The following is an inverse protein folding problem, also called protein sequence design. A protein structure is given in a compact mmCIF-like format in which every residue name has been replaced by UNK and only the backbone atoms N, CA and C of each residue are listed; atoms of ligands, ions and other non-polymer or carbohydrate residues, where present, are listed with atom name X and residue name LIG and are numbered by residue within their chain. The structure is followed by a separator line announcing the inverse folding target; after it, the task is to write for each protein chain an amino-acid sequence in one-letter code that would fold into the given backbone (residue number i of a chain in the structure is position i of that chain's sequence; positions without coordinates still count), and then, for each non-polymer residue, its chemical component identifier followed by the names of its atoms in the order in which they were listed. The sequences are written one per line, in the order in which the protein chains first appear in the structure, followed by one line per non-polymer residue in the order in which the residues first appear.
data_IF_160477341563
#
_entry.id   IF_160477341563
#
_cell.length_a   1.000
_cell.length_b   1.000
_cell.length_c   1.000
_cell.angle_alpha   90.00
_cell.angle_beta   90.00
_cell.angle_gamma   90.00
#
_symmetry.space_group_name_H-M   'P 1'
#
loop_
_entity.id
_entity.type
_entity.pdbx_description
1 polymer ?
#
# COMPACT_ATOMS: atom_id res chain seq x y z
N UNK A 1 -14.01 -20.48 17.27
CA UNK A 1 -14.93 -19.21 18.27
C UNK A 1 -13.88 -18.32 18.10
N UNK A 2 -11.95 -18.40 17.93
CA UNK A 2 -10.52 -17.61 18.46
C UNK A 2 -10.59 -16.95 17.28
N UNK A 3 -11.01 -17.73 15.78
CA UNK A 3 -10.84 -16.97 14.29
C UNK A 3 -12.04 -15.57 13.99
N UNK A 4 -13.23 -16.12 15.16
CA UNK A 4 -14.13 -15.01 15.29
C UNK A 4 -14.00 -13.95 16.00
N UNK A 5 -13.04 -14.19 17.20
CA UNK A 5 -12.92 -13.27 17.89
C UNK A 5 -11.86 -12.47 17.42
N UNK A 6 -11.31 -12.96 16.64
CA UNK A 6 -10.16 -11.95 15.79
C UNK A 6 -10.92 -11.16 14.67
N UNK A 7 -11.87 -11.39 14.09
CA UNK A 7 -12.41 -10.04 13.27
C UNK A 7 -13.52 -9.44 13.79
N UNK A 8 -14.27 -10.20 15.10
CA UNK A 8 -15.08 -9.13 15.98
C UNK A 8 -14.51 -8.53 16.70
N UNK A 9 -13.50 -8.59 17.27
CA UNK A 9 -12.54 -8.24 18.47
C UNK A 9 -11.56 -6.71 17.96
N UNK A 10 -10.95 -7.83 16.90
CA UNK A 10 -9.62 -6.85 16.65
C UNK A 10 -9.65 -5.94 15.02
N UNK A 11 -10.82 -6.70 14.28
CA UNK A 11 -11.59 -5.83 13.17
C UNK A 11 -10.47 -6.19 11.97
N UNK A 12 -10.41 -5.37 11.31
CA UNK A 12 -9.41 -5.17 9.62
C UNK A 12 -7.90 -5.63 10.38
N UNK A 13 -7.39 -5.42 11.65
CA UNK A 13 -5.77 -6.39 11.75
C UNK A 13 -6.04 -8.09 12.42
N UNK A 14 -4.52 -7.98 12.63
CA UNK A 14 -4.96 -9.63 13.04
C UNK A 14 -3.64 -9.97 13.92
N UNK A 15 -3.74 -10.95 15.14
CA UNK A 15 -2.53 -11.32 15.89
C UNK A 15 -1.79 -12.07 15.23
N UNK A 16 -0.70 -11.44 15.28
CA UNK A 16 0.82 -12.07 14.39
C UNK A 16 0.51 -13.39 14.47
N UNK A 17 0.37 -14.51 13.90
CA UNK A 17 0.13 -16.13 13.62
C UNK A 17 -0.68 -16.24 13.79
N UNK A 18 -1.91 -15.96 13.92
CA UNK A 18 -3.37 -16.10 14.10
C UNK A 18 -3.98 -16.45 12.97
N UNK A 19 -5.33 -17.68 12.79
CA UNK A 19 -5.58 -17.28 11.44
C UNK A 19 -6.90 -17.64 12.13
N UNK A 20 -8.22 -17.26 11.02
CA UNK A 20 -9.29 -16.75 11.03
C UNK A 20 -9.94 -18.34 10.67
N UNK A 21 -9.69 -19.29 9.85
CA UNK A 21 -10.33 -20.22 9.67
C UNK A 21 -9.21 -21.47 10.48
N UNK A 22 -10.44 -22.50 10.79
CA UNK A 22 -9.37 -23.51 11.32
C UNK A 22 -8.84 -24.56 10.56
N UNK A 23 -7.32 -25.04 11.05
CA UNK A 23 -5.92 -25.35 10.32
C UNK A 23 -5.49 -24.36 9.32
N UNK A 24 -6.07 -22.81 10.01
CA UNK A 24 -4.63 -22.03 8.99
C UNK A 24 -4.21 -21.47 10.20
N UNK A 25 -3.08 -20.63 9.92
CA UNK A 25 -2.39 -19.82 10.59
C UNK A 25 -1.72 -18.91 9.71
N UNK A 26 -1.53 -17.25 10.21
CA UNK A 26 -0.72 -16.72 9.50
C UNK A 26 0.78 -17.17 9.53
N UNK A 27 1.91 -16.77 8.87
CA UNK A 27 2.44 -16.36 8.45
C UNK A 27 3.37 -14.77 9.67
N UNK A 28 4.03 -14.99 10.52
CA UNK A 28 4.39 -14.05 11.34
C UNK A 28 5.27 -13.13 10.72
N UNK A 29 5.31 -12.00 10.72
CA UNK A 29 6.05 -10.68 10.45
C UNK A 29 7.68 -11.14 10.29
N UNK A 30 8.36 -10.70 9.01
CA UNK A 30 9.76 -11.35 9.70
C UNK A 30 10.15 -12.52 9.60
N UNK A 31 9.30 -13.64 9.36
CA UNK A 31 9.84 -15.29 9.09
C UNK A 31 9.58 -15.68 7.60
N UNK A 32 10.06 -17.13 7.44
CA UNK A 32 9.83 -17.66 6.11
C UNK A 32 9.80 -19.16 7.05
N UNK A 33 8.66 -19.46 6.15
CA UNK A 33 8.43 -21.23 6.31
C UNK A 33 9.48 -21.77 4.79
N UNK A 34 10.26 -22.89 5.33
CA UNK A 34 11.06 -23.80 4.67
C UNK A 34 10.10 -25.00 4.43
N UNK A 35 9.74 -25.41 3.86
CA UNK A 35 8.74 -26.85 3.46
C UNK A 35 10.02 -27.29 2.32
N UNK A 36 10.42 -28.80 2.83
CA UNK A 36 11.48 -29.93 2.11
C UNK A 36 10.43 -31.34 2.51
N UNK A 37 11.58 -32.25 1.81
CA UNK A 37 11.04 -33.73 2.68
C UNK A 37 11.12 -33.79 3.78
N UNK A 38 12.00 -33.16 4.57
CA UNK A 38 12.36 -33.22 5.79
C UNK A 38 10.90 -32.66 6.67
N UNK A 39 9.83 -31.83 5.93
CA UNK A 39 9.11 -31.02 6.92
C UNK A 39 9.08 -30.01 6.66
N UNK A 40 8.44 -28.95 7.71
CA UNK A 40 8.20 -27.88 7.57
C UNK A 40 9.35 -26.46 8.74
N UNK A 41 9.98 -26.16 8.35
CA UNK A 41 10.55 -25.54 9.18
C UNK A 41 10.43 -23.99 8.97
N UNK A 42 10.38 -22.85 10.72
CA UNK A 42 10.03 -21.59 10.07
C UNK A 42 11.28 -21.16 10.88
N UNK A 43 12.00 -19.98 9.93
CA UNK A 43 12.93 -19.65 10.10
C UNK A 43 12.76 -17.83 10.31
N UNK A 44 13.33 -16.87 11.31
CA UNK A 44 13.08 -15.78 11.73
C UNK A 44 14.19 -14.98 11.18
N UNK A 45 14.07 -14.17 9.82
CA UNK A 45 15.10 -13.43 9.41
C UNK A 45 15.11 -11.98 9.55
N UNK A 46 14.00 -11.14 9.95
CA UNK A 46 13.89 -9.83 10.27
C UNK A 46 13.19 -9.77 11.89
N UNK A 47 13.51 -8.46 12.59
CA UNK A 47 12.79 -8.42 13.33
C UNK A 47 12.85 -7.12 13.85
N UNK A 48 11.98 -6.50 14.45
CA UNK A 48 11.94 -4.81 14.60
C UNK A 48 12.51 -4.75 15.66
N UNK A 49 13.53 -3.58 15.67
CA UNK A 49 14.57 -3.11 17.01
C UNK A 49 14.60 -2.16 17.03
N UNK A 50 14.05 -1.20 17.99
CA UNK A 50 14.42 -0.29 18.60
C UNK A 50 15.80 0.43 19.16
N UNK A 51 16.10 1.41 18.72
CA UNK A 51 17.66 1.75 18.71
C UNK A 51 17.61 3.14 19.06
N UNK A 52 18.36 3.76 19.88
CA UNK A 52 19.13 5.49 19.78
C UNK A 52 19.10 5.46 18.52
N UNK A 53 18.47 7.32 18.70
CA UNK A 53 18.72 7.38 17.33
C UNK A 53 19.40 8.86 17.44
N UNK A 54 20.68 9.49 16.79
CA UNK A 54 21.04 10.07 17.17
C UNK A 54 21.78 11.49 16.24
N UNK A 55 21.82 11.10 14.89
CA UNK A 55 21.37 11.64 13.38
C UNK A 55 20.43 12.85 13.58
N UNK A 56 20.98 14.00 13.16
CA UNK A 56 20.01 15.15 13.48
C UNK A 56 18.90 14.81 12.18
N UNK A 57 18.14 16.12 12.28
CA UNK A 57 16.87 16.14 10.89
C UNK A 57 17.16 15.91 9.83
N UNK A 58 18.43 16.79 9.29
CA UNK A 58 18.15 16.90 7.73
C UNK A 58 19.25 15.32 7.48
N UNK A 59 19.88 14.77 8.17
CA UNK A 59 20.80 13.56 8.08
C UNK A 59 19.90 12.39 8.19
N UNK A 60 18.65 12.53 9.10
CA UNK A 60 17.23 11.39 9.14
C UNK A 60 17.08 11.59 7.81
N UNK A 61 16.31 12.64 7.28
CA UNK A 61 15.10 13.08 6.41
C UNK A 61 15.88 12.47 5.09
N UNK A 62 17.67 12.60 5.03
CA UNK A 62 18.33 12.46 3.96
C UNK A 62 18.68 10.83 3.62
N UNK A 63 18.40 10.31 4.53
CA UNK A 63 18.38 8.47 4.80
C UNK A 63 17.32 8.05 4.81
N UNK A 64 16.67 8.31 5.64
CA UNK A 64 14.48 7.78 4.68
C UNK A 64 14.47 8.05 3.06
N UNK A 65 14.95 9.37 2.91
CA UNK A 65 14.88 9.60 0.85
C UNK A 65 15.52 8.81 0.38
N UNK A 66 16.83 8.04 1.10
CA UNK A 66 17.50 6.99 0.30
C UNK A 66 17.05 5.80 0.28
N UNK A 67 16.84 5.06 1.19
CA UNK A 67 15.98 4.31 1.94
C UNK A 67 14.77 3.99 0.98
N UNK A 68 13.96 4.75 1.10
CA UNK A 68 12.62 4.43 0.24
C UNK A 68 12.89 4.45 -1.16
N UNK A 69 13.93 5.33 -2.05
CA UNK A 69 14.17 5.40 -3.53
C UNK A 69 14.66 3.86 -3.84
N UNK A 70 15.92 3.29 -2.69
CA UNK A 70 16.15 2.13 -3.13
C UNK A 70 14.88 0.94 -2.83
N UNK A 71 14.11 1.17 -1.99
CA UNK A 71 12.91 0.36 -2.00
C UNK A 71 12.00 0.72 -2.74
N UNK A 72 11.73 1.41 -3.50
CA UNK A 72 10.82 1.78 -4.60
C UNK A 72 11.61 1.19 -6.03
N UNK A 73 12.68 1.59 -6.23
CA UNK A 73 13.09 1.07 -7.50
C UNK A 73 13.70 -0.26 -7.22
N UNK A 74 13.89 -1.24 -6.34
CA UNK A 74 13.85 -2.58 -5.94
C UNK A 74 12.75 -3.46 -6.50
N UNK A 75 11.18 -2.62 -6.03
CA UNK A 75 10.20 -3.04 -6.47
C UNK A 75 9.44 -2.61 -7.77
N UNK A 76 10.11 -2.00 -8.60
CA UNK A 76 9.32 -2.06 -10.16
C UNK A 76 10.46 -2.50 -11.13
N UNK A 77 11.72 -3.71 -10.49
CA UNK A 77 11.52 -4.82 -11.46
C UNK A 77 10.20 -5.26 -11.66
N UNK A 78 10.11 -5.83 -13.18
CA UNK A 78 9.01 -6.23 -13.88
C UNK A 78 9.14 -6.41 -14.69
N UNK A 79 8.43 -7.87 -15.77
CA UNK A 79 7.89 -8.52 -16.62
C UNK A 79 6.70 -7.58 -17.32
N UNK A 80 5.96 -6.81 -16.92
CA UNK A 80 4.77 -5.87 -17.25
C UNK A 80 5.05 -4.95 -16.99
N UNK A 81 4.05 -4.06 -17.41
CA UNK A 81 3.91 -2.38 -17.05
C UNK A 81 3.53 -1.85 -15.94
N UNK A 82 4.25 -1.22 -15.19
CA UNK A 82 4.69 -0.97 -13.86
C UNK A 82 2.90 0.20 -13.78
N UNK A 83 2.19 0.55 -12.85
CA UNK A 83 1.54 1.54 -12.71
C UNK A 83 1.49 1.75 -11.42
N UNK A 84 1.02 3.47 -10.69
CA UNK A 84 1.20 3.48 -9.02
C UNK A 84 -0.84 3.76 -9.01
N UNK A 85 -0.85 3.46 -7.84
CA UNK A 85 -2.07 3.82 -7.28
C UNK A 85 -1.74 5.59 -6.45
N UNK A 86 -3.01 6.35 -6.75
CA UNK A 86 -2.65 7.72 -6.36
C UNK A 86 -3.88 8.25 -5.86
N UNK A 87 -3.85 8.05 -4.50
CA UNK A 87 -4.67 8.37 -3.62
C UNK A 87 -5.16 9.80 -3.02
N UNK A 88 -4.05 10.87 -3.65
CA UNK A 88 -3.91 12.24 -2.90
C UNK A 88 -3.12 12.14 -2.01
N UNK A 89 -2.91 11.22 -0.75
CA UNK A 89 -2.31 11.38 0.55
C UNK A 89 -0.43 11.23 -0.18
N UNK A 90 -0.17 11.73 1.43
CA UNK A 90 1.44 11.64 1.23
C UNK A 90 2.29 10.59 0.73
N UNK A 91 1.82 9.08 1.26
CA UNK A 91 2.71 8.23 1.22
C UNK A 91 2.45 8.08 -0.64
N UNK A 92 1.26 7.98 -1.08
CA UNK A 92 0.77 7.40 -2.51
C UNK A 92 1.78 8.56 -3.13
N UNK A 93 1.39 9.89 -3.07
CA UNK A 93 2.54 10.97 -3.87
C UNK A 93 4.18 10.89 -3.88
N UNK A 94 4.45 10.38 -2.57
CA UNK A 94 5.63 10.13 -2.53
C UNK A 94 6.06 9.07 -3.44
N UNK A 95 5.37 7.70 -3.73
CA UNK A 95 5.93 6.46 -4.06
C UNK A 95 5.79 6.59 -5.47
N UNK A 96 4.52 7.81 -6.30
CA UNK A 96 4.44 7.99 -7.18
C UNK A 96 5.80 8.90 -7.80
N UNK A 97 5.91 9.69 -7.05
CA UNK A 97 7.00 10.54 -7.32
C UNK A 97 8.48 9.60 -7.81
N UNK A 98 8.72 8.93 -6.90
CA UNK A 98 9.91 8.35 -7.07
C UNK A 98 9.85 6.68 -7.96
N UNK A 99 8.48 6.69 -8.12
CA UNK A 99 8.74 5.35 -9.68
C UNK A 99 8.51 6.56 -10.58
N UNK A 100 8.19 7.44 -11.37
CA UNK A 100 8.04 8.45 -12.40
C UNK A 100 9.73 9.48 -12.55
N UNK A 101 9.99 9.22 -11.26
CA UNK A 101 11.59 9.61 -11.32
C UNK A 101 12.53 8.29 -11.60
N UNK A 102 12.27 7.36 -11.62
CA UNK A 102 12.89 6.09 -12.09
C UNK A 102 12.73 6.11 -13.89
N UNK A 103 11.47 6.13 -14.09
CA UNK A 103 11.36 5.48 -15.17
C UNK A 103 11.48 6.84 -16.40
N UNK A 104 11.54 7.95 -15.41
CA UNK A 104 11.34 9.56 -16.62
C UNK A 104 13.49 8.85 -17.51
N UNK A 105 14.61 9.03 -16.35
CA UNK A 105 15.50 8.33 -16.39
C UNK A 105 15.90 6.94 -17.78
N UNK A 106 14.62 6.59 -17.76
CA UNK A 106 14.66 5.94 -19.08
C UNK A 106 13.79 5.99 -20.19
N UNK A 107 13.37 7.30 -20.38
CA UNK A 107 12.72 8.09 -20.84
C UNK A 107 11.00 7.14 -21.68
N UNK A 108 10.77 6.62 -20.30
CA UNK A 108 9.13 5.92 -19.94
C UNK A 108 7.98 6.74 -19.22
N UNK A 109 6.81 6.69 -19.48
CA UNK A 109 5.87 7.64 -18.76
C UNK A 109 5.43 6.47 -17.99
N UNK A 110 4.56 6.95 -16.65
CA UNK A 110 4.12 6.50 -15.72
C UNK A 110 2.25 6.53 -16.02
N UNK A 111 1.95 5.38 -16.20
CA UNK A 111 0.60 5.08 -15.43
C UNK A 111 0.14 5.01 -13.73
N UNK A 112 -0.69 6.38 -14.10
CA UNK A 112 -1.43 6.24 -12.27
C UNK A 112 -2.79 6.48 -12.65
N UNK A 113 -3.37 5.18 -11.13
CA UNK A 113 -4.89 5.10 -11.16
C UNK A 113 -4.92 5.79 -10.02
N UNK A 114 -6.21 6.68 -9.41
CA UNK A 114 -7.50 6.61 -8.58
C UNK A 114 -8.79 6.12 -8.96
N UNK A 115 -9.51 5.59 -7.48
CA UNK A 115 -10.47 5.52 -7.32
C UNK A 115 -11.19 6.15 -6.93
N UNK A 116 -12.21 6.59 -7.41
CA UNK A 116 -13.15 7.63 -6.35
C UNK A 116 -14.54 6.82 -6.47
N UNK A 117 -14.91 7.15 -5.67
CA UNK A 117 -16.76 6.21 -5.56
C UNK A 117 -17.76 7.75 -5.48
N UNK A 118 -19.02 7.11 -7.00
CA UNK A 118 -19.79 7.89 -7.47
C UNK A 118 -20.90 8.80 -6.30
N UNK A 119 -20.51 10.42 -7.00
CA UNK A 119 -21.32 11.20 -5.79
C UNK A 119 -20.58 11.60 -4.59
N UNK A 120 -19.06 11.18 -4.48
CA UNK A 120 -18.49 11.21 -3.44
C UNK A 120 -18.77 12.32 -2.46
N UNK A 121 -18.17 13.67 -3.87
CA UNK A 121 -18.16 14.74 -3.33
C UNK A 121 -19.43 15.92 -2.73
N UNK A 122 -20.67 15.06 -3.14
CA UNK A 122 -22.02 15.79 -2.33
C UNK A 122 -22.44 14.82 -1.03
N UNK A 123 -21.24 13.75 -0.80
CA UNK A 123 -21.50 13.24 0.53
C UNK A 123 -20.16 13.30 1.58
N UNK A 124 -19.02 13.99 1.13
CA UNK A 124 -18.23 13.97 1.88
C UNK A 124 -18.31 14.96 2.79
N UNK A 125 -17.74 14.57 4.18
CA UNK A 125 -18.03 15.36 4.97
C UNK A 125 -16.47 15.98 5.80
N UNK A 126 -16.19 16.92 5.76
CA UNK A 126 -14.42 16.70 6.23
C UNK A 126 -14.25 16.68 8.23
N UNK A 127 -13.83 16.20 8.24
CA UNK A 127 -13.26 15.74 9.62
C UNK A 127 -11.59 16.26 9.75
N UNK A 128 -11.73 16.27 11.34
CA UNK A 128 -9.94 16.32 11.87
C UNK A 128 -9.26 15.58 11.25
N UNK A 129 -9.18 14.53 10.65
CA UNK A 129 -8.62 13.15 9.91
C UNK A 129 -8.84 13.47 8.22
N UNK A 130 -9.71 14.20 7.82
CA UNK A 130 -9.78 14.60 6.44
C UNK A 130 -10.42 15.70 6.47
N UNK A 131 -9.38 16.34 5.93
CA UNK A 131 -10.25 17.86 6.39
C UNK A 131 -10.56 17.99 4.92
N UNK A 132 -10.32 17.72 3.89
CA UNK A 132 -9.99 17.74 2.55
C UNK A 132 -10.26 16.81 1.39
N UNK A 133 -11.30 16.58 0.44
CA UNK A 133 -11.15 15.37 -0.14
C UNK A 133 -10.00 15.54 -1.10
N UNK A 134 -9.90 14.10 -1.34
CA UNK A 134 -8.82 13.51 -1.92
C UNK A 134 -8.24 13.79 -3.42
N UNK A 135 -9.60 13.85 -3.92
CA UNK A 135 -9.31 14.25 -5.39
C UNK A 135 -8.39 15.40 -5.68
N UNK A 136 -8.81 16.60 -5.28
CA UNK A 136 -8.20 17.83 -5.66
C UNK A 136 -6.54 17.62 -5.59
N UNK A 137 -6.10 16.69 -4.49
CA UNK A 137 -4.71 16.51 -4.11
C UNK A 137 -4.16 15.70 -5.57
N UNK A 138 -4.70 14.61 -6.02
CA UNK A 138 -4.91 13.38 -7.43
C UNK A 138 -4.54 14.41 -8.23
N UNK A 139 -5.34 15.43 -8.92
CA UNK A 139 -5.30 16.15 -10.25
C UNK A 139 -3.68 16.90 -9.77
N UNK A 140 -3.51 17.55 -8.94
CA UNK A 140 -2.23 18.46 -8.33
C UNK A 140 -0.76 17.80 -8.70
N UNK A 141 -0.64 16.40 -7.99
CA UNK A 141 0.51 15.52 -8.08
C UNK A 141 0.48 14.95 -9.47
N UNK A 142 -0.47 14.72 -10.26
CA UNK A 142 -0.76 14.19 -11.75
C UNK A 142 -0.30 14.99 -12.42
N UNK A 143 -0.67 16.25 -12.59
CA UNK A 143 0.00 17.33 -13.24
C UNK A 143 1.05 17.80 -13.15
N UNK A 144 1.85 17.86 -11.58
CA UNK A 144 3.31 17.77 -11.55
C UNK A 144 4.03 16.94 -11.85
N UNK A 145 3.76 15.85 -11.44
CA UNK A 145 4.70 14.45 -11.99
C UNK A 145 4.46 13.98 -13.60
N UNK A 146 3.24 14.70 -14.45
CA UNK A 146 2.95 14.24 -15.50
C UNK A 146 3.01 12.80 -15.40
N UNK A 147 2.02 12.32 -14.93
CA UNK A 147 1.84 10.89 -15.15
C UNK A 147 0.89 11.19 -16.12
N UNK A 148 0.45 9.94 -16.83
CA UNK A 148 -1.26 9.51 -17.79
C UNK A 148 -1.73 8.94 -16.50
N UNK A 149 -2.95 9.54 -15.91
CA UNK A 149 -3.83 9.38 -14.72
C UNK A 149 -5.36 9.07 -15.50
N UNK A 150 -5.43 8.14 -14.71
CA UNK A 150 -6.64 7.23 -15.04
C UNK A 150 -7.80 7.32 -13.60
N UNK A 151 -8.87 8.17 -13.65
CA UNK A 151 -9.78 7.99 -12.54
C UNK A 151 -11.02 6.44 -13.36
N UNK A 152 -11.03 6.08 -12.19
CA UNK A 152 -11.91 4.95 -11.99
C UNK A 152 -13.13 5.14 -10.85
N UNK A 153 -13.86 5.46 -11.21
CA UNK A 153 -15.26 5.78 -10.99
C UNK A 153 -16.01 4.47 -10.41
N UNK A 154 -16.18 4.13 -9.21
CA UNK A 154 -17.26 3.01 -8.81
C UNK A 154 -18.45 3.53 -8.20
N UNK A 155 -19.57 2.71 -8.76
CA UNK A 155 -20.70 2.85 -7.79
C UNK A 155 -21.04 1.98 -6.71
N UNK A 156 -21.43 1.96 -5.77
CA UNK A 156 -21.85 1.03 -4.58
C UNK A 156 -22.46 -0.03 -4.98
N UNK A 157 -23.45 -0.15 -5.82
CA UNK A 157 -24.53 -1.43 -6.23
C UNK A 157 -23.55 -2.08 -7.15
N UNK A 158 -22.38 -1.45 -7.74
CA UNK A 158 -21.10 -2.39 -8.58
C UNK A 158 -20.31 -2.84 -7.80
N UNK A 159 -20.12 -2.23 -6.40
CA UNK A 159 -19.55 -2.60 -5.44
C UNK A 159 -19.74 -4.27 -4.87
N UNK A 160 -21.14 -4.03 -4.57
CA UNK A 160 -21.80 -4.81 -4.19
C UNK A 160 -21.61 -6.32 -4.73
N UNK A 161 -21.76 -6.36 -6.16
CA UNK A 161 -22.09 -7.37 -7.15
C UNK A 161 -20.62 -7.85 -7.15
N UNK A 162 -19.58 -6.71 -7.02
CA UNK A 162 -17.83 -7.27 -7.68
C UNK A 162 -17.60 -8.25 -5.93
N UNK A 163 -18.26 -7.71 -5.06
CA UNK A 163 -17.81 -9.06 -4.11
C UNK A 163 -18.04 -10.50 -4.02
N UNK A 164 -18.99 -10.82 -4.80
CA UNK A 164 -19.25 -12.20 -4.70
C UNK A 164 -18.28 -13.05 -5.87
N UNK A 165 -17.84 -12.01 -7.09
CA UNK A 165 -16.87 -12.75 -8.09
C UNK A 165 -15.37 -12.26 -7.53
N UNK A 166 -15.20 -11.77 -6.47
CA UNK A 166 -14.24 -11.65 -6.07
C UNK A 166 -13.65 -13.06 -4.94
N UNK A 167 -14.70 -13.49 -4.94
CA UNK A 167 -14.65 -15.13 -3.92
C UNK A 167 -14.75 -15.49 -4.80
N UNK A 168 -15.11 -16.34 -6.01
CA UNK A 168 -15.06 -17.24 -6.85
C UNK A 168 -13.72 -17.15 -7.55
#
# INVERSE_FOLDING_TARGET
QEGLNEIFIVGPARTPGCGVFRNMAEMKPGYCLILDRNGAKMVQYWSLKSRPHTDDVETTASRIYQLLEDTVRRQLISDVPVCTLLSGGLDSSALTALTVKHFREQGKAVDSYSIDYKDNDKYFTASDFTPNADSQWIGKVSDFLQTRHHYIEIDTPELARALTEAVE
#
